data_IF_442487702712
#
_entry.id   IF_442487702712
#
_cell.length_a   1.000
_cell.length_b   1.000
_cell.length_c   1.000
_cell.angle_alpha   90.00
_cell.angle_beta   90.00
_cell.angle_gamma   90.00
#
_symmetry.space_group_name_H-M   'P 1'
#
loop_
_entity.id
_entity.type
_entity.pdbx_description
1 polymer ?
#
# COMPACT_ATOMS: atom_id res chain seq x y z
N UNK A 1 10.54 -5.00 -11.14
CA UNK A 1 9.85 -6.18 -10.63
C UNK A 1 10.41 -7.71 -10.82
N UNK A 2 10.14 -8.80 -9.58
CA UNK A 2 10.53 -9.89 -9.66
C UNK A 2 11.02 -10.42 -8.47
N UNK A 3 11.85 -9.47 -7.88
CA UNK A 3 12.68 -10.29 -6.44
C UNK A 3 11.71 -10.21 -5.16
N UNK A 4 10.74 -9.50 -4.89
CA UNK A 4 9.83 -9.79 -3.62
C UNK A 4 8.73 -10.81 -4.15
N UNK A 5 8.74 -11.01 -5.00
CA UNK A 5 7.98 -11.95 -5.95
C UNK A 5 8.46 -13.37 -5.95
N UNK A 6 9.82 -13.18 -6.11
CA UNK A 6 10.25 -14.82 -5.92
C UNK A 6 10.78 -14.99 -4.76
N UNK A 7 10.90 -14.02 -3.70
CA UNK A 7 10.85 -14.84 -2.07
C UNK A 7 10.03 -14.95 -1.62
N UNK A 8 8.49 -14.47 -2.11
CA UNK A 8 7.24 -14.52 -1.37
C UNK A 8 6.79 -16.27 -1.79
N UNK A 9 6.95 -16.79 -3.20
CA UNK A 9 6.57 -17.65 -3.45
C UNK A 9 7.94 -19.36 -3.19
N UNK A 10 8.84 -18.41 -2.93
CA UNK A 10 9.79 -19.84 -2.50
C UNK A 10 9.94 -20.39 -1.05
N UNK A 11 8.70 -20.31 -0.21
CA UNK A 11 8.46 -20.76 0.70
C UNK A 11 6.74 -21.91 0.25
N UNK A 12 7.10 -22.87 -0.04
CA UNK A 12 6.33 -23.76 -0.62
C UNK A 12 4.94 -23.89 0.43
N UNK A 13 4.98 -23.12 1.78
CA UNK A 13 4.19 -23.53 2.63
C UNK A 13 2.95 -22.44 3.31
N UNK A 14 3.52 -21.43 2.72
CA UNK A 14 3.09 -20.42 3.45
C UNK A 14 1.34 -19.93 3.08
N UNK A 15 0.54 -20.59 3.95
CA UNK A 15 -0.97 -20.13 3.38
C UNK A 15 -1.44 -18.57 3.90
N UNK A 16 -0.50 -17.70 4.75
CA UNK A 16 -0.29 -16.54 5.24
C UNK A 16 0.82 -15.95 5.41
N UNK A 17 1.00 -14.83 5.05
CA UNK A 17 2.11 -13.86 5.23
C UNK A 17 1.53 -12.97 6.68
N UNK A 18 2.95 -13.39 7.57
CA UNK A 18 3.05 -11.91 8.37
C UNK A 18 3.12 -10.56 8.20
N UNK A 19 1.94 -9.64 7.85
CA UNK A 19 2.34 -8.84 6.92
C UNK A 19 3.25 -7.42 7.70
N UNK A 20 3.24 -7.51 8.89
CA UNK A 20 4.60 -6.40 9.26
C UNK A 20 5.46 -6.49 8.62
N UNK A 21 6.18 -7.72 8.96
CA UNK A 21 7.34 -7.96 8.58
C UNK A 21 7.66 -8.25 6.76
N UNK A 22 6.95 -8.20 6.34
CA UNK A 22 6.45 -8.05 4.35
C UNK A 22 6.69 -6.98 4.55
N UNK A 23 6.03 -6.11 5.03
CA UNK A 23 6.30 -4.28 4.26
C UNK A 23 7.48 -3.90 5.20
N UNK A 24 7.55 -4.30 6.28
CA UNK A 24 9.25 -4.10 6.54
C UNK A 24 10.38 -4.21 5.73
N UNK A 25 10.28 -5.85 5.17
CA UNK A 25 11.05 -5.99 4.19
C UNK A 25 11.08 -5.52 2.95
N UNK A 26 9.62 -4.82 2.23
CA UNK A 26 9.55 -4.20 1.01
C UNK A 26 9.93 -3.20 1.32
N UNK A 27 10.22 -2.50 2.58
CA UNK A 27 10.15 -0.84 2.12
C UNK A 27 11.74 -0.85 2.39
N UNK A 28 12.67 -1.63 2.95
CA UNK A 28 13.72 -1.81 3.15
C UNK A 28 14.63 -2.17 2.07
N UNK A 29 14.06 -2.84 1.13
CA UNK A 29 14.18 -3.02 -0.16
C UNK A 29 14.62 -1.94 -1.18
N UNK A 30 13.14 -1.37 -0.97
CA UNK A 30 12.77 -0.04 -1.26
C UNK A 30 13.91 1.15 -1.58
N UNK A 31 14.01 0.94 -0.18
CA UNK A 31 15.35 2.25 -0.03
C UNK A 31 16.14 1.95 0.30
N UNK A 32 16.92 0.47 -0.34
CA UNK A 32 18.42 0.27 -0.54
C UNK A 32 18.28 0.72 -2.10
N UNK A 33 17.41 0.31 -2.79
CA UNK A 33 16.89 0.73 -4.57
C UNK A 33 17.44 2.22 -4.74
N UNK A 34 17.07 3.41 -4.31
CA UNK A 34 16.64 4.23 -4.00
C UNK A 34 18.10 5.30 -3.81
N UNK A 35 18.96 5.48 -4.51
CA UNK A 35 20.30 6.41 -4.38
C UNK A 35 20.48 7.75 -3.88
N UNK A 36 20.94 8.00 -3.02
CA UNK A 36 20.51 9.59 -2.18
C UNK A 36 19.49 10.01 -1.87
N UNK A 37 18.08 9.14 -1.57
CA UNK A 37 17.21 9.74 -1.02
C UNK A 37 17.03 9.19 0.34
N UNK A 38 17.62 8.24 0.67
CA UNK A 38 18.18 7.58 2.19
C UNK A 38 17.97 8.67 3.46
N UNK A 39 19.04 9.83 2.80
CA UNK A 39 19.03 10.27 3.82
C UNK A 39 17.77 11.51 4.22
N UNK A 40 17.26 11.41 3.42
CA UNK A 40 15.96 12.48 3.28
C UNK A 40 14.67 12.32 3.51
N UNK A 41 14.37 11.16 3.33
CA UNK A 41 12.93 10.95 3.32
C UNK A 41 12.80 9.40 4.41
N UNK A 42 12.21 9.79 5.23
CA UNK A 42 11.80 8.24 5.95
C UNK A 42 11.10 7.57 5.83
N UNK A 43 10.88 6.60 5.88
CA UNK A 43 9.80 5.10 5.92
C UNK A 43 8.92 5.08 7.52
N UNK A 44 7.82 5.75 7.85
CA UNK A 44 7.29 5.65 8.96
C UNK A 44 6.42 4.30 8.74
N UNK A 45 6.36 2.82 9.80
CA UNK A 45 5.36 2.06 9.42
C UNK A 45 4.72 1.75 10.58
N UNK A 46 3.07 1.78 10.49
CA UNK A 46 2.34 2.26 11.78
C UNK A 46 1.49 0.58 11.61
N UNK A 47 1.38 -0.67 11.26
CA UNK A 47 1.25 -1.99 10.56
C UNK A 47 0.34 -2.64 12.22
N UNK A 48 -0.74 -2.98 12.34
CA UNK A 48 -1.28 -4.01 13.31
C UNK A 48 -0.55 -5.11 13.12
N UNK A 49 -0.23 -6.34 14.26
CA UNK A 49 0.16 -7.47 13.96
C UNK A 49 -0.74 -8.32 13.43
N UNK A 50 -1.02 -8.56 12.17
CA UNK A 50 -1.79 -9.18 11.01
C UNK A 50 -0.82 -10.06 10.67
N UNK A 51 -1.43 -11.27 10.33
CA UNK A 51 -1.58 -12.38 9.12
C UNK A 51 -2.31 -11.83 8.09
N UNK A 52 -2.06 -12.12 6.82
CA UNK A 52 -2.33 -12.31 5.61
C UNK A 52 -2.69 -13.48 4.90
N UNK A 53 -3.31 -13.26 3.80
CA UNK A 53 -3.53 -14.70 2.62
C UNK A 53 -2.79 -14.05 1.82
N UNK A 54 -2.45 -14.79 1.18
CA UNK A 54 -1.07 -14.53 -0.14
C UNK A 54 -1.55 -13.61 -1.38
N UNK A 55 -3.31 -13.90 -1.19
CA UNK A 55 -4.25 -13.36 -2.28
C UNK A 55 -4.44 -12.04 -2.04
N UNK A 56 -4.44 -11.45 -0.72
CA UNK A 56 -4.57 -10.27 -0.04
C UNK A 56 -3.13 -9.63 -0.37
N UNK A 57 -2.54 -10.34 0.65
CA UNK A 57 -0.65 -9.83 0.86
C UNK A 57 -0.01 -9.47 -0.37
N UNK A 58 -0.39 -9.66 -1.62
CA UNK A 58 0.29 -9.88 -3.19
C UNK A 58 -0.05 -8.31 -3.40
N UNK A 59 -1.01 -8.05 -3.30
CA UNK A 59 -1.83 -7.23 -4.21
C UNK A 59 -1.88 -5.85 -2.98
N UNK A 60 -1.61 -5.84 -2.12
CA UNK A 60 -1.31 -4.68 -1.09
C UNK A 60 0.43 -4.31 -1.03
N UNK A 61 1.07 -5.48 -1.35
CA UNK A 61 2.58 -4.94 -1.34
C UNK A 61 2.87 -4.24 -2.96
N UNK A 62 2.28 -4.53 -3.81
CA UNK A 62 2.23 -3.90 -5.28
C UNK A 62 2.00 -2.76 -4.46
N UNK A 63 0.58 -2.24 -4.49
CA UNK A 63 -0.03 -1.04 -4.36
C UNK A 63 1.23 -0.47 -3.63
N UNK A 64 1.64 -0.78 -2.31
CA UNK A 64 2.48 0.05 -1.15
C UNK A 64 3.35 0.33 -2.04
N UNK A 65 4.25 -0.73 -2.84
CA UNK A 65 5.54 -0.32 -3.90
C UNK A 65 5.21 0.76 -4.99
N UNK A 66 4.13 1.23 -5.61
CA UNK A 66 3.72 1.89 -6.57
C UNK A 66 3.43 3.20 -5.74
N UNK A 67 2.87 3.34 -4.79
CA UNK A 67 2.13 4.91 -4.16
C UNK A 67 4.00 5.51 -3.66
N UNK A 68 4.26 4.26 -2.78
CA UNK A 68 5.53 4.93 -2.28
C UNK A 68 6.84 5.26 -3.35
N UNK A 69 6.74 4.63 -4.38
CA UNK A 69 7.43 5.29 -5.49
C UNK A 69 7.20 6.14 -6.15
N UNK A 70 5.64 6.83 -6.02
CA UNK A 70 5.71 7.75 -6.82
C UNK A 70 5.77 8.97 -5.98
N UNK A 71 5.55 8.77 -4.47
CA UNK A 71 6.06 9.20 -3.09
C UNK A 71 7.37 10.04 -3.54
N UNK A 72 8.13 9.05 -3.05
CA UNK A 72 9.47 9.49 -3.34
C UNK A 72 10.21 10.09 -4.93
N UNK A 73 9.26 9.97 -6.10
CA UNK A 73 9.52 10.48 -7.13
C UNK A 73 9.14 12.02 -7.20
N UNK A 74 8.09 11.90 -6.58
CA UNK A 74 7.29 13.67 -7.27
C UNK A 74 6.64 14.02 -5.73
N UNK A 75 6.91 13.85 -4.34
CA UNK A 75 6.26 14.43 -3.32
C UNK A 75 7.57 15.29 -2.78
N UNK A 76 8.82 14.86 -2.85
CA UNK A 76 9.89 15.26 -2.66
C UNK A 76 11.48 16.29 -3.60
N UNK A 77 10.68 17.18 -4.42
CA UNK A 77 11.99 17.75 -5.58
C UNK A 77 12.58 18.21 -4.66
N UNK A 78 13.95 18.66 -5.24
CA UNK A 78 15.34 19.72 -5.08
C UNK A 78 15.49 19.08 -3.86
N UNK A 79 15.66 17.77 -3.42
CA UNK A 79 16.09 17.24 -1.94
C UNK A 79 15.63 17.87 -0.74
N UNK A 80 13.79 18.46 -1.09
CA UNK A 80 12.89 18.42 -0.11
C UNK A 80 13.12 17.09 1.23
N UNK A 81 13.08 17.06 2.50
CA UNK A 81 13.11 16.15 3.60
C UNK A 81 11.75 16.03 3.72
N UNK A 82 11.49 14.74 4.12
CA UNK A 82 9.98 14.25 4.56
C UNK A 82 9.74 12.79 5.02
N UNK A 83 8.54 12.79 5.28
CA UNK A 83 8.03 11.32 5.94
C UNK A 83 7.19 10.47 4.63
N UNK A 84 7.52 9.42 4.65
CA UNK A 84 6.09 8.50 4.46
C UNK A 84 5.87 7.85 5.09
N UNK A 85 4.23 7.77 5.61
CA UNK A 85 3.37 6.89 6.50
C UNK A 85 3.06 5.35 5.90
N UNK A 86 3.36 4.41 5.88
CA UNK A 86 2.57 3.24 5.80
C UNK A 86 1.63 2.94 7.35
N UNK A 87 0.56 2.48 6.92
CA UNK A 87 -0.29 2.55 8.04
C UNK A 87 -1.37 1.05 7.51
N UNK A 88 -1.52 0.37 8.60
CA UNK A 88 -2.48 -0.86 8.45
C UNK A 88 -3.37 -1.51 9.19
N UNK A 89 -4.46 -1.32 9.45
CA UNK A 89 -5.34 -1.33 10.24
C UNK A 89 -6.01 -2.22 10.25
N UNK A 90 -6.57 -3.46 11.13
CA UNK A 90 -8.06 -4.23 11.06
C UNK A 90 -8.77 -3.95 12.21
N UNK A 91 -9.91 -3.35 11.35
CA UNK A 91 -11.26 -2.72 11.89
C UNK A 91 -11.95 -4.19 12.39
N UNK A 92 -13.06 -3.88 13.77
CA UNK A 92 -13.46 -5.39 14.62
C UNK A 92 -14.45 -5.96 13.45
N UNK A 93 -14.70 -5.70 12.18
CA UNK A 93 -15.47 -6.01 11.31
C UNK A 93 -15.03 -6.75 10.21
N UNK A 94 -13.51 -7.09 10.50
CA UNK A 94 -12.67 -7.81 9.51
C UNK A 94 -12.23 -6.42 8.17
N UNK A 95 -12.55 -5.39 8.25
CA UNK A 95 -12.43 -4.62 7.28
C UNK A 95 -10.73 -4.38 7.48
N UNK A 96 -9.99 -4.37 6.49
CA UNK A 96 -8.97 -3.39 6.43
C UNK A 96 -8.70 -2.23 6.11
N UNK A 97 -7.77 -1.31 6.54
CA UNK A 97 -7.61 -0.29 6.34
C UNK A 97 -6.13 0.34 5.70
N UNK A 98 -5.62 -0.18 4.33
CA UNK A 98 -4.38 0.74 4.56
C UNK A 98 -4.28 1.68 3.66
N UNK A 99 -3.22 2.68 4.47
CA UNK A 99 -2.85 3.96 4.29
C UNK A 99 -1.82 3.90 4.00
N UNK A 100 -1.30 4.26 2.48
CA UNK A 100 -0.08 5.40 2.42
C UNK A 100 -0.15 6.72 1.82
N UNK A 101 0.50 7.55 2.75
CA UNK A 101 0.59 9.11 2.77
C UNK A 101 1.50 9.75 3.20
N UNK A 102 1.87 10.76 2.16
CA UNK A 102 3.24 11.30 2.25
C UNK A 102 3.36 13.11 2.72
N UNK A 103 3.96 13.64 3.38
CA UNK A 103 3.96 14.82 3.91
C UNK A 103 4.89 15.89 2.96
N UNK A 104 4.75 15.42 1.56
CA UNK A 104 5.11 16.42 0.51
C UNK A 104 4.34 17.55 -0.39
N UNK A 105 4.87 17.97 -1.24
CA UNK A 105 4.05 19.09 -1.86
C UNK A 105 2.73 18.33 -2.03
N UNK A 106 2.42 17.08 -2.32
CA UNK A 106 0.69 16.82 -2.31
C UNK A 106 0.55 16.88 -4.15
N UNK A 107 0.02 15.98 -4.37
CA UNK A 107 -0.41 15.82 -5.99
C UNK A 107 -1.59 16.96 -5.96
N UNK A 108 -1.25 17.93 -7.82
CA UNK A 108 -1.94 18.88 -7.90
C UNK A 108 -3.71 18.53 -8.62
N UNK A 109 -4.47 19.41 -7.72
CA UNK A 109 -6.08 19.23 -7.54
C UNK A 109 -6.30 18.62 -8.95
N UNK A 110 -5.69 19.49 -9.99
CA UNK A 110 -6.53 19.36 -11.71
C UNK A 110 -5.81 18.18 -12.20
N UNK A 111 -5.00 17.01 -11.29
CA UNK A 111 -4.53 15.76 -11.58
C UNK A 111 -5.92 15.06 -11.06
N UNK A 112 -6.57 14.39 -11.90
CA UNK A 112 -7.38 13.91 -11.72
C UNK A 112 -6.75 12.19 -11.93
N UNK A 113 -7.03 11.71 -10.50
CA UNK A 113 -6.08 10.67 -10.41
C UNK A 113 -6.68 9.37 -10.38
N UNK A 114 -8.03 9.90 -10.58
CA UNK A 114 -8.81 8.19 -11.03
C UNK A 114 -9.28 8.04 -12.22
N UNK A 115 -8.93 9.13 -13.09
CA UNK A 115 -8.46 9.28 -14.62
C UNK A 115 -7.45 9.01 -15.13
N UNK A 116 -5.91 9.38 -14.34
CA UNK A 116 -5.01 9.13 -14.56
C UNK A 116 -4.59 8.29 -15.01
N UNK A 117 -4.36 8.29 -16.43
CA UNK A 117 -3.77 6.95 -17.70
C UNK A 117 -2.44 6.30 -17.34
N UNK A 118 -1.80 6.86 -16.13
CA UNK A 118 -0.63 5.86 -15.50
C UNK A 118 -0.61 5.02 -15.79
N UNK A 119 0.48 4.13 -15.83
CA UNK A 119 0.15 2.39 -16.02
C UNK A 119 0.15 1.99 -14.42
N UNK A 120 0.70 2.95 -13.41
CA UNK A 120 1.03 2.76 -11.99
C UNK A 120 -0.50 2.51 -11.82
N UNK A 121 -1.17 3.40 -11.17
CA UNK A 121 -2.31 4.50 -11.23
C UNK A 121 -3.22 3.06 -11.60
N UNK A 122 -3.54 2.67 -12.76
CA UNK A 122 -4.26 1.61 -13.59
C UNK A 122 -4.07 0.57 -12.75
N UNK A 123 -2.74 -0.19 -12.35
CA UNK A 123 -2.43 -1.16 -11.85
C UNK A 123 -3.11 -0.84 -10.18
N UNK A 124 -2.95 0.49 -9.70
CA UNK A 124 -3.20 0.11 -8.10
C UNK A 124 -4.54 0.43 -8.24
N UNK A 125 -5.87 0.55 -8.99
CA UNK A 125 -7.02 0.40 -9.48
C UNK A 125 -7.36 -1.10 -9.80
N UNK A 126 -6.53 -1.60 -10.86
CA UNK A 126 -6.73 -3.25 -11.21
C UNK A 126 -6.62 -3.83 -9.52
N UNK A 127 -5.62 -3.66 -8.92
CA UNK A 127 -5.24 -4.77 -7.23
C UNK A 127 -6.65 -4.10 -6.35
N UNK A 128 -6.83 -3.21 -6.39
CA UNK A 128 -8.20 -2.87 -5.65
C UNK A 128 -9.51 -3.38 -5.93
N UNK A 129 -9.84 -3.66 -7.09
CA UNK A 129 -11.08 -4.06 -7.46
C UNK A 129 -10.47 -5.97 -7.40
N UNK A 130 -9.14 -6.09 -7.44
CA UNK A 130 -9.22 -7.69 -6.95
C UNK A 130 -9.46 -7.81 -5.46
N UNK A 131 -9.14 -6.81 -4.79
CA UNK A 131 -9.70 -6.78 -3.10
C UNK A 131 -10.50 -6.76 -3.04
N UNK A 132 -11.81 -6.40 -3.92
CA UNK A 132 -13.23 -5.83 -3.71
C UNK A 132 -13.39 -4.61 -2.72
N UNK A 133 -12.01 -3.57 -3.01
CA UNK A 133 -11.85 -2.76 -2.14
C UNK A 133 -12.77 -1.30 -2.79
N UNK A 134 -12.36 -0.29 -1.73
CA UNK A 134 -12.21 1.42 -2.21
C UNK A 134 -10.97 1.94 -1.84
N UNK A 135 -10.92 3.16 -2.45
CA UNK A 135 -10.32 4.13 -2.73
C UNK A 135 -10.27 5.42 -2.37
N UNK A 136 -10.23 5.99 -1.10
CA UNK A 136 -9.94 7.64 -1.17
C UNK A 136 -8.62 8.25 -1.07
N UNK A 137 -8.80 9.28 -1.51
CA UNK A 137 -7.47 10.32 -1.88
C UNK A 137 -7.88 11.77 -0.29
N UNK A 138 -6.91 11.96 -0.37
CA UNK A 138 -7.09 13.26 0.98
C UNK A 138 -5.48 13.89 0.53
N UNK A 139 -5.74 15.06 0.62
CA UNK A 139 -4.58 15.95 0.07
C UNK A 139 -4.29 17.46 1.08
N UNK A 140 -4.40 17.14 2.24
CA UNK A 140 -4.36 18.34 3.16
C UNK A 140 -3.22 18.39 3.16
N UNK A 141 -2.34 17.48 3.27
CA UNK A 141 -1.13 17.76 4.35
C UNK A 141 0.32 16.87 3.26
N UNK A 142 0.29 17.34 2.28
CA UNK A 142 0.93 16.20 1.24
C UNK A 142 -0.39 15.30 0.72
N UNK A 143 0.15 13.80 0.09
CA UNK A 143 -1.15 13.03 -0.43
C UNK A 143 -0.86 12.25 0.54
N UNK A 144 -2.59 11.42 1.25
CA UNK A 144 -2.78 9.96 1.31
C UNK A 144 -3.63 9.60 0.77
N UNK A 145 -3.10 8.35 0.53
CA UNK A 145 -4.25 7.22 -0.15
C UNK A 145 -4.46 6.36 1.04
N UNK A 146 -6.16 5.94 1.16
CA UNK A 146 -6.18 5.32 1.83
C UNK A 146 -7.49 4.28 1.42
N UNK A 147 -7.11 2.90 1.55
CA UNK A 147 -7.91 1.78 0.75
C UNK A 147 -8.69 1.03 2.09
N UNK A 148 -10.14 0.67 1.88
CA UNK A 148 -10.56 -0.40 2.54
C UNK A 148 -10.91 -1.25 1.74
N UNK A 149 -10.91 -2.58 2.16
CA UNK A 149 -11.16 -3.76 1.77
C UNK A 149 -11.49 -5.41 3.21
N UNK A 150 -11.81 -6.03 1.99
CA UNK A 150 -12.10 -7.54 3.52
C UNK A 150 -10.84 -8.01 3.74
N UNK A 151 -10.40 -8.32 5.18
CA UNK A 151 -9.43 -8.99 5.21
C UNK A 151 -9.36 -10.42 4.54
N UNK A 152 -10.03 -11.26 4.52
CA UNK A 152 -9.61 -12.11 3.39
C UNK A 152 -11.53 -12.34 2.96
N UNK A 153 -11.51 -13.07 1.51
CA UNK A 153 -12.65 -13.34 0.69
C UNK A 153 -13.78 -14.70 1.33
N UNK A 154 -13.18 -15.33 2.75
CA UNK A 154 -14.28 -15.78 2.90
C UNK A 154 -15.06 -15.12 4.59
N UNK A 155 -14.47 -13.68 5.01
CA UNK A 155 -14.89 -13.24 5.97
C UNK A 155 -16.34 -11.72 5.03
N UNK A 156 -15.63 -11.80 3.46
CA UNK A 156 -16.73 -10.79 3.00
C UNK A 156 -18.05 -11.82 2.47
N UNK A 157 -17.99 -13.22 2.37
CA UNK A 157 -19.16 -13.94 2.20
C UNK A 157 -19.92 -14.58 3.24
N UNK A 158 -19.20 -14.26 4.44
CA UNK A 158 -19.85 -14.51 6.16
C UNK A 158 -20.72 -13.10 6.30
N UNK A 159 -19.74 -11.81 5.90
CA UNK A 159 -21.30 -10.48 6.15
C UNK A 159 -22.09 -10.28 5.03
N UNK A 160 -21.95 -11.25 3.83
CA UNK A 160 -22.78 -10.41 2.68
C UNK A 160 -24.32 -11.82 2.99
N UNK A 161 -23.64 -12.96 3.91
CA UNK A 161 -25.00 -14.00 4.49
C UNK A 161 -25.55 -13.56 5.79
N UNK A 162 -25.12 -12.85 6.76
CA UNK A 162 -25.29 -12.09 7.49
C UNK A 162 -26.30 -10.70 7.64
N UNK A 163 -26.32 -9.89 6.45
CA UNK A 163 -26.96 -9.13 5.68
C UNK A 163 -28.39 -9.35 5.15
N UNK A 164 -28.41 -10.20 4.70
CA UNK A 164 -29.86 -10.86 3.74
C UNK A 164 -30.42 -11.51 4.89
#
# INVERSE_FOLDING_TARGET
>A
MALIHEKLYRSENLSEVNFPDYVDSLTSYMMSTVSGNRERVNIRREIDPINLGVDVAIPCGLIINELVTNSLKYAFPDGRRGEITIRCRKSMNATLILEVADDGIGIPDVVDIQNSGTLGMQLVHGLIGQLDGTIKIERERGTSFILEFAASRREEKERQLVSA
#
